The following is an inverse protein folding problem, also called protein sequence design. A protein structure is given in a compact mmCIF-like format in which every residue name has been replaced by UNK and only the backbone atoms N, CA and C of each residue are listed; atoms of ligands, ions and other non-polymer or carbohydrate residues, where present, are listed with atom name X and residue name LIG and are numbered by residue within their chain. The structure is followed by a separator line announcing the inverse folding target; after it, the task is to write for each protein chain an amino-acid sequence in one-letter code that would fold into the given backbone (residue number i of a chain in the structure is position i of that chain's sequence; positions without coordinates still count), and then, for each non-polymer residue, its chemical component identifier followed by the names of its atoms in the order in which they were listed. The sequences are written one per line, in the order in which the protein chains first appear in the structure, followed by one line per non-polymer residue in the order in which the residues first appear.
data_IF_884669662309
#
_entry.id   IF_884669662309
#
_cell.length_a   1.000
_cell.length_b   1.000
_cell.length_c   1.000
_cell.angle_alpha   90.00
_cell.angle_beta   90.00
_cell.angle_gamma   90.00
#
_symmetry.space_group_name_H-M   'P 1'
#
loop_
_entity.id
_entity.type
_entity.pdbx_description
1 polymer ?
#
# COMPACT_ATOMS: atom_id res chain seq x y z
N UNK A 1 51.62 -8.62 105.76
CA UNK A 1 51.82 -7.99 104.63
C UNK A 1 50.87 -8.79 103.81
N UNK A 2 49.66 -8.06 103.49
CA UNK A 2 48.89 -8.59 102.14
C UNK A 2 48.03 -7.37 102.04
N UNK A 3 48.46 -7.20 100.57
CA UNK A 3 47.92 -5.84 99.53
C UNK A 3 46.47 -6.32 99.12
N UNK A 4 46.12 -5.58 99.21
CA UNK A 4 43.95 -5.64 98.14
C UNK A 4 44.40 -4.41 97.73
N UNK A 5 44.46 -5.49 95.93
CA UNK A 5 44.39 -5.00 95.10
C UNK A 5 43.18 -4.92 94.36
N UNK A 6 42.67 -3.54 94.17
CA UNK A 6 41.22 -3.61 93.49
C UNK A 6 40.75 -3.78 92.06
N UNK A 7 39.85 -4.37 91.63
CA UNK A 7 40.13 -4.19 90.22
C UNK A 7 39.13 -3.59 89.61
N UNK A 8 38.77 -2.83 88.82
CA UNK A 8 37.78 -2.30 88.38
C UNK A 8 37.80 -2.94 86.56
N UNK A 9 36.47 -3.14 87.01
CA UNK A 9 35.90 -3.62 85.69
C UNK A 9 35.33 -2.75 84.50
N UNK A 10 35.43 -2.25 83.65
CA UNK A 10 35.14 -1.37 82.68
C UNK A 10 34.15 -2.55 81.96
N UNK A 11 32.65 -1.54 82.19
CA UNK A 11 31.67 -2.55 80.94
C UNK A 11 32.07 -1.72 80.00
N UNK A 12 32.29 -1.81 78.38
CA UNK A 12 32.28 -1.36 77.18
C UNK A 12 30.84 -1.64 76.80
N UNK A 13 30.21 -0.87 76.25
CA UNK A 13 28.97 -0.86 75.45
C UNK A 13 28.74 -0.93 73.94
N UNK A 14 29.12 -2.67 73.53
CA UNK A 14 28.96 -2.78 72.10
C UNK A 14 27.28 -1.93 71.58
N UNK A 15 27.48 -0.95 70.98
CA UNK A 15 26.57 -0.85 69.90
C UNK A 15 26.78 -1.62 68.39
N UNK A 16 25.94 -2.36 68.64
CA UNK A 16 25.36 -3.15 67.08
C UNK A 16 24.31 -2.34 66.13
N UNK A 17 25.83 -1.91 65.62
CA UNK A 17 24.89 -0.92 63.86
C UNK A 17 24.60 -2.05 63.22
N UNK A 18 23.12 -2.03 62.91
CA UNK A 18 22.47 -2.61 61.80
C UNK A 18 22.91 -1.44 60.83
N UNK A 19 23.60 -2.60 59.61
CA UNK A 19 23.49 -2.27 57.85
C UNK A 19 22.35 -2.26 57.94
N UNK A 20 22.24 -0.91 57.38
CA UNK A 20 20.84 -0.60 56.66
C UNK A 20 21.05 -0.51 55.44
N UNK A 21 21.01 -1.52 54.81
CA UNK A 21 21.21 -1.62 53.11
C UNK A 21 20.02 -1.49 52.30
N UNK A 22 19.16 -0.59 52.54
CA UNK A 22 18.37 -0.05 51.95
C UNK A 22 18.97 -0.25 50.04
N UNK A 23 18.30 -0.81 49.23
CA UNK A 23 18.78 -1.00 47.88
C UNK A 23 18.91 0.42 47.25
N UNK A 24 19.57 0.70 46.82
CA UNK A 24 19.67 2.35 46.27
C UNK A 24 19.05 2.35 44.86
N UNK A 25 17.47 2.98 45.17
CA UNK A 25 17.10 2.62 44.01
C UNK A 25 17.69 4.35 43.15
N UNK A 26 18.06 3.74 41.56
CA UNK A 26 18.33 4.64 41.02
C UNK A 26 16.90 5.03 40.29
N UNK A 27 16.83 6.69 40.11
CA UNK A 27 15.62 7.12 39.16
C UNK A 27 16.20 6.41 37.62
N UNK A 28 14.84 5.95 37.32
CA UNK A 28 14.46 5.64 35.77
C UNK A 28 15.26 6.65 35.58
N UNK A 29 16.32 6.92 34.29
CA UNK A 29 16.85 7.58 33.68
C UNK A 29 16.21 7.00 31.97
N UNK A 30 15.06 8.11 31.52
CA UNK A 30 14.65 7.67 30.15
C UNK A 30 15.78 8.09 29.64
N UNK A 31 15.74 7.16 28.20
CA UNK A 31 16.80 7.23 27.18
C UNK A 31 15.44 7.81 26.40
N UNK A 32 15.63 9.20 26.34
CA UNK A 32 14.45 10.27 24.89
C UNK A 32 15.04 9.93 23.97
N UNK A 33 15.43 9.16 22.97
CA UNK A 33 15.44 9.07 21.71
C UNK A 33 15.27 10.30 21.02
N UNK A 34 15.31 11.60 20.58
CA UNK A 34 14.62 12.30 19.85
C UNK A 34 15.20 12.46 18.77
N UNK A 35 14.00 11.66 17.79
CA UNK A 35 14.19 11.85 16.56
C UNK A 35 13.29 12.90 15.79
N UNK A 36 14.38 13.70 15.52
CA UNK A 36 13.98 15.52 14.94
C UNK A 36 12.77 14.71 13.73
N UNK A 37 11.41 14.77 14.23
CA UNK A 37 10.83 14.86 12.68
C UNK A 37 11.68 15.88 11.41
N UNK A 38 12.01 15.41 10.67
CA UNK A 38 12.72 16.33 9.49
C UNK A 38 11.50 17.37 8.92
N UNK A 39 12.06 18.34 8.80
CA UNK A 39 11.88 19.53 8.73
C UNK A 39 11.87 19.87 7.24
N UNK A 40 11.67 19.43 6.17
CA UNK A 40 11.88 19.76 4.46
C UNK A 40 12.19 18.13 3.91
N UNK A 41 12.71 18.34 2.55
CA UNK A 41 13.31 17.32 1.82
C UNK A 41 14.34 15.73 2.80
N UNK A 42 13.36 14.66 3.13
CA UNK A 42 13.85 13.56 3.85
C UNK A 42 14.82 13.14 3.12
N UNK A 43 16.07 13.77 2.94
CA UNK A 43 17.20 13.12 1.91
C UNK A 43 18.08 11.89 2.64
N UNK A 44 17.91 11.92 4.19
CA UNK A 44 18.53 11.20 4.81
C UNK A 44 17.97 9.94 5.38
N UNK A 45 16.40 9.56 4.54
CA UNK A 45 15.75 8.73 5.27
C UNK A 45 15.71 7.60 4.48
N UNK A 46 16.72 6.38 4.58
CA UNK A 46 16.41 5.23 4.01
C UNK A 46 15.32 4.86 2.74
N UNK A 47 15.52 4.77 1.58
CA UNK A 47 14.30 4.47 0.58
C UNK A 47 14.55 3.03 0.07
N UNK A 48 14.15 1.79 0.61
CA UNK A 48 13.51 0.58 0.38
C UNK A 48 13.15 0.41 -1.59
N UNK A 49 12.90 1.17 -2.04
CA UNK A 49 12.22 0.78 -3.52
C UNK A 49 13.72 1.68 -4.35
N UNK A 50 14.64 2.26 -3.75
CA UNK A 50 15.75 2.54 -4.33
C UNK A 50 16.83 1.53 -4.55
N UNK A 51 17.15 1.36 -3.69
CA UNK A 51 18.01 -0.21 -3.64
C UNK A 51 18.05 -0.94 -2.42
N UNK A 52 18.33 -2.20 -2.07
CA UNK A 52 18.10 -3.26 -1.02
C UNK A 52 19.75 -2.88 -0.32
N UNK A 53 20.04 -1.96 0.03
CA UNK A 53 21.41 -1.59 0.94
C UNK A 53 20.89 -0.60 1.67
N UNK A 54 19.16 -0.43 1.87
CA UNK A 54 19.11 0.54 2.80
C UNK A 54 19.55 2.10 2.37
N UNK A 55 20.06 2.24 1.58
CA UNK A 55 20.40 3.44 1.43
C UNK A 55 19.46 4.90 1.23
N UNK A 56 19.96 6.19 1.61
CA UNK A 56 19.71 7.35 1.83
C UNK A 56 18.88 7.80 0.30
N UNK A 57 18.06 8.81 0.30
CA UNK A 57 17.50 9.45 -0.89
C UNK A 57 18.79 9.91 -1.40
N UNK A 58 19.75 10.54 -0.42
CA UNK A 58 21.45 11.32 -1.25
C UNK A 58 22.36 10.38 -1.25
N UNK A 59 22.00 9.00 -1.05
CA UNK A 59 22.84 7.97 -1.30
C UNK A 59 22.39 7.16 -2.86
N UNK A 60 21.13 7.58 -2.82
CA UNK A 60 21.05 6.91 -4.26
C UNK A 60 21.31 7.29 -5.64
N UNK A 61 21.95 6.54 -6.35
CA UNK A 61 22.54 7.10 -7.89
C UNK A 61 20.99 7.16 -9.29
N UNK A 62 20.05 7.69 -8.09
CA UNK A 62 18.44 7.48 -9.11
C UNK A 62 17.80 9.00 -8.54
N UNK A 63 17.46 9.24 -9.76
CA UNK A 63 15.89 10.29 -8.90
C UNK A 63 14.69 9.28 -8.01
N UNK A 64 14.56 9.66 -6.82
CA UNK A 64 14.28 9.46 -5.88
C UNK A 64 12.69 10.53 -5.32
N UNK A 65 11.52 10.29 -5.20
CA UNK A 65 10.80 10.93 -4.78
C UNK A 65 10.19 10.31 -3.66
N UNK A 66 9.87 10.53 -2.55
CA UNK A 66 8.88 9.94 -1.55
C UNK A 66 7.84 10.94 -1.32
N UNK A 67 6.42 10.56 -1.00
CA UNK A 67 5.55 10.73 -0.32
C UNK A 67 5.02 10.39 1.01
N UNK A 68 5.58 10.54 2.13
CA UNK A 68 5.73 10.32 3.38
C UNK A 68 4.32 10.80 3.92
N UNK A 69 3.94 9.99 5.51
CA UNK A 69 2.74 10.01 5.83
C UNK A 69 2.26 11.43 6.31
N UNK A 70 3.18 12.84 6.77
CA UNK A 70 3.16 13.76 6.57
C UNK A 70 2.39 14.47 5.25
N UNK A 71 3.61 13.82 4.49
CA UNK A 71 2.92 15.16 3.12
C UNK A 71 1.21 14.49 2.57
N UNK A 72 1.16 13.01 2.57
CA UNK A 72 -0.05 13.07 3.01
C UNK A 72 -0.93 13.33 3.12
N UNK A 73 -1.01 13.06 4.50
CA UNK A 73 -2.04 13.91 5.45
C UNK A 73 -1.82 15.56 5.14
N UNK A 74 -0.81 16.45 4.79
CA UNK A 74 -0.97 17.69 4.40
C UNK A 74 -1.44 17.70 2.75
N UNK A 75 -1.85 16.88 1.96
CA UNK A 75 -2.21 17.12 0.99
C UNK A 75 -4.07 16.71 0.89
N UNK A 76 -4.38 16.17 1.85
CA UNK A 76 -5.48 15.45 2.13
C UNK A 76 -5.95 14.36 1.32
N UNK A 77 -5.19 13.71 1.04
CA UNK A 77 -4.80 12.65 0.03
C UNK A 77 -6.07 11.76 0.15
N UNK A 78 -6.70 11.40 -0.74
CA UNK A 78 -7.93 10.62 -0.44
C UNK A 78 -7.43 8.85 -0.75
N UNK A 79 -6.94 8.85 -1.67
CA UNK A 79 -6.52 7.36 -2.43
C UNK A 79 -5.27 7.47 -3.13
N UNK A 80 -4.62 6.20 -3.43
CA UNK A 80 -2.96 6.15 -3.65
C UNK A 80 -2.89 6.93 -5.07
N UNK A 81 -3.98 7.30 -6.01
CA UNK A 81 -3.46 8.08 -7.11
C UNK A 81 -3.16 9.80 -6.90
N UNK A 82 -4.26 10.32 -5.48
CA UNK A 82 -3.82 11.52 -5.08
C UNK A 82 -2.56 11.87 -4.50
N UNK A 83 -2.06 10.73 -3.92
CA UNK A 83 -0.62 10.44 -3.06
C UNK A 83 0.39 10.35 -4.31
N UNK A 84 0.37 9.90 -5.77
CA UNK A 84 1.27 9.76 -6.42
C UNK A 84 1.19 11.39 -7.56
N UNK A 85 -0.31 11.82 -7.76
CA UNK A 85 -0.09 13.03 -8.42
C UNK A 85 0.79 14.30 -7.47
N UNK A 86 0.87 14.23 -6.21
CA UNK A 86 1.99 15.09 -5.64
C UNK A 86 3.25 14.63 -5.73
N UNK A 87 3.43 13.74 -6.50
CA UNK A 87 5.24 13.77 -6.84
C UNK A 87 5.48 14.08 -8.11
N UNK A 88 6.88 14.47 -7.87
CA UNK A 88 7.38 15.19 -9.49
C UNK A 88 7.20 13.88 -10.08
N UNK A 89 6.84 14.49 -11.53
CA UNK A 89 6.97 14.14 -12.80
C UNK A 89 6.21 12.99 -13.42
N UNK A 90 5.35 12.38 -11.96
CA UNK A 90 3.72 11.62 -12.25
C UNK A 90 3.18 12.24 -12.67
N UNK A 91 2.04 11.42 -13.42
CA UNK A 91 0.92 11.74 -13.46
C UNK A 91 -0.10 10.61 -13.76
N UNK A 92 -0.86 10.78 -12.75
CA UNK A 92 -1.76 9.67 -12.70
C UNK A 92 -3.47 10.12 -12.46
N UNK A 93 -4.15 9.45 -13.87
CA UNK A 93 -5.45 9.65 -13.68
C UNK A 93 -6.51 8.34 -13.78
N UNK A 94 -7.59 8.24 -13.50
CA UNK A 94 -8.71 7.64 -13.86
C UNK A 94 -9.27 7.76 -14.87
N UNK A 95 -8.75 7.46 -16.04
CA UNK A 95 -9.30 7.38 -17.27
C UNK A 95 -10.99 7.08 -16.96
N UNK A 96 -12.19 7.07 -17.45
CA UNK A 96 -13.04 6.47 -17.84
C UNK A 96 -12.92 5.00 -18.56
N UNK A 97 -13.62 4.62 -17.26
CA UNK A 97 -13.88 3.11 -17.94
C UNK A 97 -12.06 2.29 -17.14
N UNK A 98 -11.68 2.88 -16.66
CA UNK A 98 -10.22 2.18 -15.91
C UNK A 98 -9.75 2.35 -14.52
N UNK A 99 -9.47 1.71 -14.01
CA UNK A 99 -8.99 1.47 -12.49
C UNK A 99 -7.85 2.34 -12.32
N UNK A 100 -7.28 2.64 -12.82
CA UNK A 100 -5.72 3.51 -12.54
C UNK A 100 -4.76 3.49 -13.75
N UNK A 101 -4.59 4.60 -14.07
CA UNK A 101 -3.82 4.76 -15.43
C UNK A 101 -2.42 5.67 -14.66
N UNK A 102 -0.87 5.35 -14.88
CA UNK A 102 0.06 6.36 -14.09
C UNK A 102 0.69 6.75 -15.39
N UNK A 103 1.31 7.71 -15.78
CA UNK A 103 2.10 8.04 -16.65
C UNK A 103 3.54 8.63 -15.75
N UNK A 104 4.94 8.43 -15.97
CA UNK A 104 6.03 8.73 -15.49
C UNK A 104 6.70 8.75 -16.90
N UNK A 105 7.77 10.28 -16.87
CA UNK A 105 8.63 10.17 -18.07
C UNK A 105 7.99 10.13 -19.46
N UNK A 106 6.98 10.04 -19.61
CA UNK A 106 6.59 9.72 -20.60
C UNK A 106 5.87 8.58 -21.15
N UNK A 107 6.65 7.46 -20.24
CA UNK A 107 6.45 6.16 -20.41
C UNK A 107 4.95 5.66 -19.42
N UNK A 108 4.33 4.47 -19.99
CA UNK A 108 2.71 4.60 -19.40
C UNK A 108 2.42 3.17 -18.91
N UNK A 109 1.61 2.69 -18.50
CA UNK A 109 1.19 1.34 -18.63
C UNK A 109 2.10 0.35 -17.67
N UNK A 110 2.76 -1.02 -18.19
CA UNK A 110 3.26 -1.39 -17.98
C UNK A 110 4.76 -1.65 -18.07
N UNK A 111 5.28 0.22 -18.84
CA UNK A 111 6.58 0.87 -18.24
C UNK A 111 6.80 1.85 -16.77
N UNK A 112 6.07 1.89 -16.37
CA UNK A 112 6.01 2.14 -14.82
C UNK A 112 5.37 0.53 -13.70
N UNK A 113 6.63 -0.01 -13.64
CA UNK A 113 6.11 -0.72 -12.55
C UNK A 113 5.75 -0.22 -11.26
N UNK A 114 4.18 -0.93 -11.45
CA UNK A 114 3.52 -0.79 -9.57
C UNK A 114 3.96 -1.93 -8.54
N UNK A 115 4.25 -1.71 -7.14
CA UNK A 115 5.04 -2.99 -6.30
C UNK A 115 3.97 -1.81 -4.87
N UNK A 116 3.72 -2.86 -4.42
CA UNK A 116 3.00 -2.65 -3.09
C UNK A 116 4.33 -3.65 -2.11
N UNK A 117 4.26 -3.17 -0.96
CA UNK A 117 5.38 -3.34 -0.23
C UNK A 117 6.77 -4.38 -0.77
N UNK A 118 7.30 -3.58 -1.96
CA UNK A 118 8.31 -3.85 -2.71
C UNK A 118 8.13 -5.67 -3.21
N UNK A 119 6.34 -5.67 -3.37
CA UNK A 119 6.48 -6.75 -4.37
C UNK A 119 5.35 -7.04 -5.70
N UNK A 120 6.13 -7.22 -6.28
CA UNK A 120 5.10 -6.98 -7.91
C UNK A 120 4.06 -7.77 -8.50
N UNK A 121 2.65 -7.27 -8.48
CA UNK A 121 1.78 -8.12 -8.00
C UNK A 121 1.09 -8.76 -9.59
N UNK A 122 1.85 -8.56 -10.49
CA UNK A 122 1.95 -8.68 -12.05
C UNK A 122 0.53 -7.90 -12.45
N UNK A 123 0.01 -7.06 -11.99
CA UNK A 123 -0.91 -6.05 -12.15
C UNK A 123 -0.73 -5.94 -13.56
N UNK A 124 -1.87 -6.18 -14.05
CA UNK A 124 -2.72 -5.85 -15.59
C UNK A 124 -3.01 -4.19 -15.46
N UNK A 125 -3.89 -3.52 -16.37
CA UNK A 125 -4.37 -2.62 -16.86
C UNK A 125 -5.94 -2.28 -15.85
N UNK A 126 -6.07 -2.87 -14.85
CA UNK A 126 -7.44 -3.10 -13.95
C UNK A 126 -7.06 -3.03 -12.83
N UNK A 127 -5.99 -2.54 -12.13
CA UNK A 127 -5.89 -2.40 -10.44
C UNK A 127 -6.80 -0.83 -10.07
N UNK A 128 -7.45 -1.41 -8.67
CA UNK A 128 -7.72 0.16 -8.40
C UNK A 128 -7.36 0.98 -7.39
N UNK A 129 -7.13 2.28 -7.35
CA UNK A 129 -6.54 2.52 -5.87
C UNK A 129 -6.69 2.33 -4.63
N UNK A 130 -5.88 2.11 -3.96
CA UNK A 130 -6.21 2.09 -2.38
C UNK A 130 -5.85 3.38 -1.68
N UNK A 131 -6.86 2.84 -0.80
CA UNK A 131 -6.83 4.11 0.37
C UNK A 131 -6.13 4.91 0.94
N UNK A 132 -5.73 5.64 0.85
CA UNK A 132 -4.62 6.51 1.34
C UNK A 132 -3.86 6.31 3.05
N UNK A 133 -5.25 5.99 3.89
CA UNK A 133 -4.96 5.70 5.12
C UNK A 133 -4.24 4.53 5.76
N UNK A 134 -4.52 3.45 4.68
CA UNK A 134 -3.68 2.45 4.99
C UNK A 134 -2.16 2.55 4.75
N UNK A 135 -1.85 3.15 4.05
CA UNK A 135 -0.83 3.70 3.31
C UNK A 135 0.31 4.51 4.35
N UNK A 136 1.43 3.95 4.41
CA UNK A 136 2.41 4.91 5.21
C UNK A 136 3.10 5.78 4.53
N UNK A 137 3.51 5.65 3.91
CA UNK A 137 4.05 6.29 2.59
C UNK A 137 4.28 5.51 0.60
N UNK A 138 4.85 6.34 -0.26
CA UNK A 138 4.83 6.21 -1.49
C UNK A 138 6.08 6.60 -1.60
N UNK A 139 6.74 5.69 -2.55
CA UNK A 139 8.09 5.64 -2.53
C UNK A 139 8.09 5.04 -4.36
N UNK A 140 8.77 6.83 -4.81
CA UNK A 140 9.25 6.19 -6.38
C UNK A 140 10.91 6.09 -6.90
N UNK A 141 11.15 5.45 -7.47
CA UNK A 141 12.47 5.12 -8.21
C UNK A 141 12.35 5.54 -10.09
N UNK A 142 12.70 6.72 -10.11
CA UNK A 142 12.66 6.80 -11.28
C UNK A 142 14.03 6.26 -12.56
N UNK A 143 13.62 6.03 -13.74
CA UNK A 143 14.31 5.34 -14.72
C UNK A 143 14.21 4.04 -14.71
N UNK A 144 15.02 3.12 -15.42
CA UNK A 144 15.26 2.09 -15.48
C UNK A 144 15.58 1.29 -14.45
N UNK A 145 14.63 0.73 -13.89
CA UNK A 145 14.53 -0.28 -12.71
C UNK A 145 14.39 -1.76 -12.59
N UNK A 146 14.41 -2.50 -13.58
CA UNK A 146 14.43 -3.93 -13.57
C UNK A 146 15.21 -4.85 -12.98
N UNK A 147 16.36 -3.99 -12.85
CA UNK A 147 17.29 -4.59 -11.73
C UNK A 147 17.15 -4.98 -10.35
N UNK A 148 16.22 -3.66 -9.83
CA UNK A 148 15.57 -4.15 -8.11
C UNK A 148 14.41 -4.83 -8.39
N UNK A 149 13.94 -4.51 -9.50
CA UNK A 149 12.38 -4.71 -9.74
C UNK A 149 11.21 -5.82 -10.59
N UNK A 150 12.84 -6.33 -11.41
CA UNK A 150 12.10 -7.22 -12.35
C UNK A 150 11.33 -6.42 -13.48
N UNK A 151 11.01 -7.30 -14.77
CA UNK A 151 10.23 -6.72 -16.29
C UNK A 151 9.01 -5.89 -15.56
N UNK A 152 9.16 -4.55 -16.86
CA UNK A 152 8.14 -3.87 -16.68
C UNK A 152 8.28 -2.69 -16.13
N UNK A 153 10.07 -2.90 -15.36
CA UNK A 153 10.57 -1.44 -14.87
C UNK A 153 11.01 -0.53 -15.46
N UNK A 154 10.43 -0.12 -17.09
CA UNK A 154 11.62 0.59 -18.14
C UNK A 154 11.74 2.18 -17.47
N UNK A 155 10.25 2.61 -17.49
CA UNK A 155 10.53 3.90 -17.02
C UNK A 155 10.80 4.27 -15.35
N UNK A 156 10.10 3.51 -14.65
CA UNK A 156 10.83 3.56 -13.18
C UNK A 156 9.95 2.56 -12.69
N UNK A 157 9.81 2.90 -11.55
CA UNK A 157 8.85 2.23 -10.27
C UNK A 157 7.88 2.68 -8.98
N UNK A 158 6.70 1.95 -8.79
CA UNK A 158 6.33 2.82 -7.63
C UNK A 158 5.71 2.10 -6.60
N UNK A 159 6.62 2.28 -5.36
CA UNK A 159 5.81 1.59 -4.00
C UNK A 159 5.28 1.70 -3.22
N UNK A 160 3.82 0.94 -2.99
CA UNK A 160 3.12 1.73 -1.90
C UNK A 160 3.14 0.81 -1.03
N UNK A 161 3.26 1.39 0.28
CA UNK A 161 4.34 1.27 1.84
C UNK A 161 3.48 0.86 2.07
N UNK A 162 2.70 -0.27 2.89
CA UNK A 162 1.30 -0.27 3.91
C UNK A 162 2.16 0.14 5.24
N UNK A 163 0.90 1.08 6.51
CA UNK A 163 1.67 1.29 7.46
C UNK A 163 1.72 -0.41 8.40
N UNK A 164 2.52 -0.63 9.17
CA UNK A 164 2.62 -1.66 9.78
C UNK A 164 3.14 -1.17 11.53
N UNK A 165 2.84 -2.42 12.62
CA UNK A 165 3.27 -2.69 14.09
C UNK A 165 4.70 -1.53 14.02
N UNK A 166 4.50 -0.73 14.70
CA UNK A 166 5.84 0.08 15.05
C UNK A 166 6.02 -0.16 16.49
N UNK A 167 7.44 -0.10 17.30
CA UNK A 167 7.61 -0.28 18.30
C UNK A 167 8.21 1.44 19.43
N UNK A 168 8.41 2.28 17.96
CA UNK A 168 8.28 3.93 17.96
C UNK A 168 7.40 4.71 18.83
N UNK A 169 6.24 4.51 18.70
CA UNK A 169 4.99 4.94 18.88
C UNK A 169 4.23 4.21 19.18
N UNK A 170 3.56 4.84 20.39
CA UNK A 170 1.84 4.85 20.82
C UNK A 170 0.89 5.46 20.29
N UNK A 171 -0.10 5.30 19.37
CA UNK A 171 -0.96 6.32 18.63
C UNK A 171 -2.37 5.65 18.58
N UNK A 172 -3.40 6.76 18.87
CA UNK A 172 -4.17 6.07 18.66
C UNK A 172 -4.99 7.90 17.31
N UNK A 173 -5.40 7.36 16.32
CA UNK A 173 -5.82 8.67 15.61
C UNK A 173 -6.89 7.89 14.54
N UNK A 174 -7.78 9.26 14.62
CA UNK A 174 -8.51 9.14 13.34
C UNK A 174 -8.95 10.30 11.93
N UNK A 175 -9.73 10.31 11.32
CA UNK A 175 -9.92 11.16 10.03
C UNK A 175 -11.55 10.94 9.53
N UNK A 176 -12.39 11.85 9.70
CA UNK A 176 -13.47 11.99 9.70
C UNK A 176 -13.63 12.78 8.31
N UNK A 177 -14.10 12.65 6.72
CA UNK A 177 -14.16 13.89 6.29
C UNK A 177 -15.73 13.77 5.57
N UNK A 178 -15.92 14.90 4.83
CA UNK A 178 -17.57 14.95 4.46
C UNK A 178 -17.21 16.50 3.41
N UNK A 179 -17.69 15.92 2.26
CA UNK A 179 -17.26 16.66 1.08
C UNK A 179 -18.66 16.43 -0.06
N UNK A 180 -18.42 17.67 -1.28
CA UNK A 180 -19.09 17.41 -2.64
C UNK A 180 -19.14 16.25 -2.47
N UNK A 181 -20.72 15.88 -3.55
CA UNK A 181 -21.12 15.32 -4.30
C UNK A 181 -21.33 13.95 -2.90
N UNK A 182 -21.63 14.19 -1.51
CA UNK A 182 -21.91 13.31 0.00
C UNK A 182 -20.88 12.53 -0.17
N UNK A 183 -19.56 13.10 -0.61
CA UNK A 183 -18.27 12.04 -0.64
C UNK A 183 -18.19 12.25 1.16
N UNK A 184 -17.81 11.25 1.74
CA UNK A 184 -17.33 10.48 3.21
C UNK A 184 -16.54 10.09 3.47
N UNK A 185 -16.08 10.14 4.68
CA UNK A 185 -15.14 9.34 4.92
C UNK A 185 -15.22 8.85 6.61
N UNK A 186 -15.24 7.86 6.89
CA UNK A 186 -14.30 7.59 8.67
C UNK A 186 -13.25 6.48 8.70
N UNK A 187 -11.91 7.48 9.15
CA UNK A 187 -11.32 6.47 9.22
C UNK A 187 -10.37 6.34 11.08
N UNK A 188 -10.08 5.31 11.10
CA UNK A 188 -9.33 5.15 12.62
C UNK A 188 -8.45 4.12 12.77
N UNK A 189 -6.84 4.48 13.70
CA UNK A 189 -5.93 3.80 13.36
C UNK A 189 -5.53 3.92 14.75
N UNK A 190 -4.70 2.72 15.05
CA UNK A 190 -4.36 2.21 16.34
C UNK A 190 -2.84 1.56 16.18
N UNK A 191 -1.86 2.29 16.90
CA UNK A 191 -0.68 1.00 17.51
C UNK A 191 -0.20 1.02 18.48
N UNK A 192 -0.24 0.12 19.03
CA UNK A 192 -0.34 -0.44 20.56
C UNK A 192 0.96 -1.25 21.32
N UNK A 193 1.72 -1.30 22.06
CA UNK A 193 2.21 -2.52 22.75
C UNK A 193 1.73 -3.66 23.66
N UNK A 194 1.66 -4.16 23.37
CA UNK A 194 1.10 -5.91 23.67
C UNK A 194 1.56 -6.03 25.19
N UNK A 195 1.49 -5.51 26.30
CA UNK A 195 1.81 -5.56 27.42
C UNK A 195 1.59 -3.92 28.81
N UNK A 196 1.38 -4.88 30.09
CA UNK A 196 1.26 -4.12 30.91
C UNK A 196 2.22 -2.53 31.31
N UNK A 197 3.35 -3.17 30.45
CA UNK A 197 4.22 -2.18 30.87
C UNK A 197 4.66 -1.75 29.38
N UNK A 198 4.29 -0.75 28.72
CA UNK A 198 5.08 -0.25 27.54
C UNK A 198 6.90 -0.67 27.02
N UNK A 199 7.49 -0.27 27.97
CA UNK A 199 8.99 -0.57 28.07
C UNK A 199 9.61 -2.09 28.37
N UNK A 200 8.37 -2.76 28.12
CA UNK A 200 8.54 -4.65 28.61
C UNK A 200 7.79 -5.51 27.37
N UNK A 201 7.17 -4.37 26.14
CA UNK A 201 6.38 -5.13 25.38
C UNK A 201 7.71 -5.80 24.44
N UNK A 202 6.94 -7.06 24.11
CA UNK A 202 7.66 -7.93 23.07
C UNK A 202 6.74 -7.90 21.77
N UNK A 203 5.25 -7.59 22.10
CA UNK A 203 4.54 -7.79 21.25
C UNK A 203 3.50 -6.48 20.58
N UNK A 204 3.85 -5.99 19.19
CA UNK A 204 3.45 -4.82 19.13
C UNK A 204 2.09 -5.08 18.25
N UNK A 205 1.05 -4.16 17.84
CA UNK A 205 0.06 -4.38 17.37
C UNK A 205 -0.10 -3.35 16.13
N UNK A 206 -0.56 -3.41 15.44
CA UNK A 206 -1.38 -1.66 14.70
C UNK A 206 -3.27 -2.51 13.55
N UNK A 207 -3.49 -1.71 13.66
CA UNK A 207 -5.02 -1.52 13.29
C UNK A 207 -5.08 -0.50 12.59
N UNK A 208 -5.37 -0.49 11.08
CA UNK A 208 -5.86 0.78 10.30
C UNK A 208 -7.31 0.41 9.71
N UNK A 209 -8.69 1.18 9.74
CA UNK A 209 -9.33 0.69 9.41
C UNK A 209 -10.23 2.58 8.71
N UNK A 210 -10.19 2.03 7.44
CA UNK A 210 -11.30 3.00 6.69
C UNK A 210 -12.45 2.91 6.14
N UNK A 211 -13.71 3.30 6.06
CA UNK A 211 -14.86 3.35 4.82
C UNK A 211 -14.99 4.80 4.11
N UNK A 212 -14.86 4.24 3.14
CA UNK A 212 -15.66 6.16 2.49
C UNK A 212 -16.72 5.15 1.26
N UNK A 213 -17.53 6.64 1.17
CA UNK A 213 -18.66 6.51 0.58
C UNK A 213 -18.78 8.15 -0.17
N UNK A 214 -19.25 7.81 -1.57
CA UNK A 214 -19.53 8.93 -2.43
C UNK A 214 -20.51 8.90 -3.29
N UNK A 215 -21.66 10.09 -3.88
CA UNK A 215 -21.98 9.70 -4.88
C UNK A 215 -21.73 10.32 -6.29
N UNK A 216 -20.36 10.65 -6.58
CA UNK A 216 -19.61 10.74 -7.72
C UNK A 216 -20.26 12.10 -8.08
N UNK A 217 -19.28 12.98 -9.36
CA UNK A 217 -19.78 14.03 -9.82
C UNK A 217 -20.35 14.17 -11.09
N UNK A 218 -20.49 12.17 -11.60
CA UNK A 218 -21.29 11.52 -12.31
C UNK A 218 -22.40 11.18 -12.42
N UNK A 219 -23.39 11.49 -12.93
CA UNK A 219 -25.03 11.19 -12.86
C UNK A 219 -24.89 9.81 -12.74
N UNK A 220 -25.41 8.70 -11.16
CA UNK A 220 -25.63 7.38 -11.01
C UNK A 220 -23.90 6.93 -11.06
N UNK A 221 -22.81 7.60 -10.25
CA UNK A 221 -21.87 6.61 -10.23
C UNK A 221 -21.26 6.88 -8.50
N UNK A 222 -21.94 6.52 -8.00
CA UNK A 222 -21.50 5.85 -6.96
C UNK A 222 -20.43 4.49 -6.16
N UNK A 223 -19.47 5.39 -5.40
CA UNK A 223 -18.41 4.88 -4.69
C UNK A 223 -18.50 4.46 -3.63
N UNK A 224 -18.04 3.21 -3.39
CA UNK A 224 -17.86 2.96 -1.89
C UNK A 224 -16.60 2.38 -1.10
N UNK A 225 -15.99 2.32 -0.98
CA UNK A 225 -14.33 2.04 -0.22
C UNK A 225 -14.25 1.53 1.25
N UNK A 226 -13.41 0.14 1.34
CA UNK A 226 -13.37 -0.60 2.79
C UNK A 226 -11.96 -0.72 2.17
N UNK A 227 -11.29 -0.65 3.95
CA UNK A 227 -10.08 -0.76 3.34
C UNK A 227 -9.05 -1.16 5.15
N UNK A 228 -8.51 -2.09 5.18
CA UNK A 228 -8.53 -3.16 6.56
C UNK A 228 -6.83 -2.93 6.19
N UNK A 229 -5.66 -2.60 7.03
CA UNK A 229 -4.69 -2.92 7.63
C UNK A 229 -4.06 -3.93 8.84
N UNK A 230 -4.21 -4.77 9.35
CA UNK A 230 -3.75 -5.48 10.82
C UNK A 230 -2.13 -5.91 10.28
N UNK A 231 -1.70 -5.67 11.54
CA UNK A 231 -0.58 -6.44 11.63
C UNK A 231 -0.12 -6.37 13.46
N UNK A 232 0.84 -7.89 13.37
CA UNK A 232 1.49 -7.86 14.59
C UNK A 232 3.25 -8.33 14.72
N UNK A 233 3.78 -7.26 15.13
CA UNK A 233 4.78 -7.66 15.35
C UNK A 233 5.56 -7.86 16.59
N UNK A 234 6.63 -8.96 16.58
CA UNK A 234 6.70 -9.67 17.66
C UNK A 234 8.29 -9.90 17.98
N UNK A 235 9.21 -9.57 18.78
CA UNK A 235 10.48 -9.66 19.14
C UNK A 235 10.72 -11.13 19.60
N UNK A 236 10.64 -12.26 18.93
CA UNK A 236 10.86 -13.68 19.22
C UNK A 236 12.28 -13.64 20.01
N UNK A 237 13.32 -13.28 19.58
CA UNK A 237 14.82 -13.48 20.61
C UNK A 237 14.89 -11.97 20.16
N UNK A 238 16.44 -11.95 21.17
CA UNK A 238 17.22 -9.99 21.02
C UNK A 238 17.70 -10.25 19.47
N UNK A 239 17.72 -11.36 18.96
CA UNK A 239 18.04 -11.08 17.30
C UNK A 239 17.02 -11.59 16.26
N UNK A 240 15.89 -11.27 16.75
CA UNK A 240 14.67 -12.24 15.75
C UNK A 240 13.09 -11.70 16.03
N UNK A 241 13.19 -11.06 14.70
CA UNK A 241 11.68 -10.26 14.89
C UNK A 241 10.95 -10.93 13.91
N UNK A 242 9.60 -10.89 14.08
CA UNK A 242 8.49 -11.59 13.02
C UNK A 242 7.39 -9.95 12.86
N UNK A 243 6.96 -10.07 11.74
CA UNK A 243 5.74 -9.07 11.38
C UNK A 243 4.96 -10.16 10.78
N UNK A 244 3.57 -10.41 11.20
CA UNK A 244 2.88 -11.19 10.42
C UNK A 244 1.71 -9.45 10.43
N UNK A 245 1.21 -9.62 8.85
CA UNK A 245 0.36 -8.78 8.35
C UNK A 245 -1.04 -9.34 7.50
N UNK A 246 -1.72 -8.42 8.10
CA UNK A 246 -3.19 -8.67 7.24
C UNK A 246 -3.53 -7.77 6.30
N UNK A 247 -4.31 -7.45 5.04
CA UNK A 247 -4.66 -6.58 4.44
C UNK A 247 -6.03 -6.62 3.89
N UNK A 248 -7.25 -5.80 3.92
CA UNK A 248 -8.12 -6.04 3.01
C UNK A 248 -8.33 -4.79 2.45
N UNK A 249 -8.93 -4.86 0.89
CA UNK A 249 -9.23 -3.64 0.56
C UNK A 249 -10.53 -4.12 -0.42
N UNK A 250 -11.49 -3.76 -0.37
CA UNK A 250 -12.97 -3.47 -1.48
C UNK A 250 -13.22 -2.10 -1.93
N UNK A 251 -13.03 -2.11 -2.99
CA UNK A 251 -13.91 -1.06 -3.59
C UNK A 251 -15.03 -1.17 -4.90
N UNK A 252 -15.64 -0.42 -4.84
CA UNK A 252 -17.28 -0.72 -5.29
C UNK A 252 -17.96 0.50 -6.40
N UNK A 253 -17.76 0.18 -7.32
CA UNK A 253 -18.20 1.64 -8.49
C UNK A 253 -19.24 1.14 -9.05
N UNK A 254 -20.84 1.48 -8.36
CA UNK A 254 -21.67 1.32 -9.08
C UNK A 254 -22.05 2.20 -10.45
N UNK A 255 -22.84 1.87 -11.82
CA UNK A 255 -23.10 2.55 -12.88
C UNK A 255 -21.62 3.02 -13.49
N UNK A 256 -20.55 2.32 -13.55
CA UNK A 256 -18.94 2.69 -14.17
C UNK A 256 -19.26 3.68 -15.46
N UNK A 257 -18.56 4.65 -15.05
CA UNK A 257 -18.55 5.93 -16.35
C UNK A 257 -17.49 5.70 -17.08
N UNK A 258 -17.77 5.66 -18.55
CA UNK A 258 -17.12 5.48 -19.70
C UNK A 258 -16.76 6.60 -20.91
N UNK A 259 -17.20 7.75 -19.56
CA UNK A 259 -16.76 8.88 -20.97
C UNK A 259 -17.85 9.33 -21.69
N UNK A 260 -18.17 10.43 -22.41
CA UNK A 260 -19.22 11.04 -23.03
C UNK A 260 -18.87 10.81 -24.22
N UNK A 261 -20.12 10.55 -25.33
CA UNK A 261 -20.06 10.40 -26.49
C UNK A 261 -19.46 11.65 -27.11
N UNK A 262 -18.46 11.24 -28.70
CA UNK A 262 -18.18 13.07 -29.34
C UNK A 262 -18.90 13.27 -30.36
N UNK A 263 -19.20 14.60 -30.25
CA UNK A 263 -19.87 15.25 -31.39
C UNK A 263 -19.55 14.54 -32.84
N UNK A 264 -20.48 14.43 -33.55
CA UNK A 264 -20.12 13.97 -34.99
C UNK A 264 -19.86 14.70 -35.80
N UNK A 265 -19.11 14.43 -36.74
CA UNK A 265 -18.46 15.30 -38.28
C UNK A 265 -17.81 16.09 -38.05
N UNK A 266 -17.13 16.54 -36.99
CA UNK A 266 -15.81 17.47 -36.26
C UNK A 266 -14.72 17.11 -36.68
N UNK A 267 -13.26 17.72 -37.22
CA UNK A 267 -12.20 17.23 -37.37
C UNK A 267 -11.39 17.45 -35.48
N UNK A 268 -12.09 18.15 -34.81
CA UNK A 268 -11.49 17.98 -33.64
C UNK A 268 -12.61 16.95 -32.81
N UNK A 269 -11.89 16.60 -31.31
CA UNK A 269 -13.07 15.78 -30.53
C UNK A 269 -13.30 17.00 -29.65
N UNK A 270 -14.59 16.76 -29.59
CA UNK A 270 -14.97 17.68 -28.85
C UNK A 270 -16.78 16.66 -28.49
N UNK A 271 -16.70 16.95 -26.79
CA UNK A 271 -18.47 16.72 -26.39
C UNK A 271 -19.53 17.62 -26.01
N UNK A 272 -20.20 17.45 -25.80
CA UNK A 272 -21.30 18.31 -25.32
C UNK A 272 -21.44 18.60 -24.02
N UNK A 273 -20.68 19.82 -23.93
CA UNK A 273 -20.63 20.33 -22.70
C UNK A 273 -21.93 20.54 -21.65
N UNK A 274 -22.96 20.86 -22.18
CA UNK A 274 -23.80 20.69 -21.28
C UNK A 274 -24.35 19.40 -21.02
N UNK A 275 -24.07 18.11 -21.37
CA UNK A 275 -24.38 16.90 -21.25
C UNK A 275 -22.87 15.53 -20.46
N UNK A 276 -21.88 16.66 -20.17
CA UNK A 276 -20.25 16.02 -19.61
C UNK A 276 -20.47 15.81 -18.30
N UNK A 277 -22.08 15.34 -17.42
CA UNK A 277 -22.46 14.95 -16.28
C UNK A 277 -22.85 13.63 -16.39
N UNK A 278 -24.03 13.40 -17.87
CA UNK A 278 -24.68 12.12 -18.37
C UNK A 278 -23.70 11.22 -18.19
N UNK A 279 -24.56 10.23 -17.25
CA UNK A 279 -23.24 8.66 -17.20
C UNK A 279 -24.76 7.48 -18.61
N UNK A 280 -24.26 7.32 -19.48
CA UNK A 280 -24.92 6.55 -20.29
C UNK A 280 -24.56 4.93 -20.25
N UNK A 281 -24.21 4.73 -19.27
CA UNK A 281 -23.88 2.42 -18.43
C UNK A 281 -25.91 2.64 -18.16
N UNK A 282 -25.68 1.01 -17.69
CA UNK A 282 -26.72 0.73 -17.68
C UNK A 282 -26.97 0.73 -15.79
N UNK A 283 -27.99 0.94 -15.08
CA UNK A 283 -28.66 1.25 -14.03
C UNK A 283 -27.61 0.40 -12.69
N UNK A 284 -27.52 -0.98 -13.17
CA UNK A 284 -27.17 -2.06 -12.38
C UNK A 284 -25.64 -2.03 -12.99
N UNK A 285 -24.91 -1.00 -13.70
CA UNK A 285 -23.70 -1.17 -14.12
C UNK A 285 -22.58 -1.41 -12.30
N UNK A 286 -21.60 -1.78 -12.68
CA UNK A 286 -20.81 -2.34 -11.14
C UNK A 286 -19.29 -2.81 -11.84
N UNK A 287 -18.77 -1.86 -11.40
CA UNK A 287 -16.95 -2.61 -11.36
C UNK A 287 -16.56 -2.81 -9.37
N UNK A 288 -15.92 -3.63 -9.49
CA UNK A 288 -15.79 -3.98 -7.75
C UNK A 288 -14.39 -4.81 -8.03
N UNK A 289 -13.54 -4.52 -6.72
CA UNK A 289 -12.37 -5.08 -6.53
C UNK A 289 -12.10 -5.54 -5.15
N UNK A 290 -12.09 -6.45 -4.67
CA UNK A 290 -11.83 -7.39 -3.60
C UNK A 290 -10.67 -7.85 -3.59
N UNK A 291 -9.33 -7.21 -2.28
CA UNK A 291 -8.32 -7.65 -2.43
C UNK A 291 -7.86 -7.91 -0.96
N UNK A 292 -6.94 -9.37 -0.61
CA UNK A 292 -6.73 -10.11 0.61
C UNK A 292 -5.39 -10.19 0.51
N UNK A 293 -4.28 -9.48 1.39
CA UNK A 293 -3.31 -9.73 1.45
C UNK A 293 -3.07 -10.20 3.17
N UNK A 294 -1.94 -11.47 2.70
CA UNK A 294 -0.85 -12.13 4.49
C UNK A 294 0.38 -11.99 3.82
N UNK A 295 0.68 -11.26 4.78
CA UNK A 295 2.65 -11.10 4.49
C UNK A 295 3.08 -11.71 5.90
N UNK A 296 3.91 -12.21 5.83
CA UNK A 296 5.12 -13.08 7.37
C UNK A 296 6.69 -12.55 6.38
N UNK A 297 6.85 -11.56 7.63
CA UNK A 297 8.26 -11.07 7.60
C UNK A 297 9.23 -11.52 8.78
N UNK A 298 10.31 -12.04 8.28
CA UNK A 298 11.43 -12.71 9.63
C UNK A 298 12.48 -11.93 9.33
N UNK A 299 12.67 -11.29 9.93
CA UNK A 299 14.03 -10.29 9.93
C UNK A 299 15.08 -11.05 10.89
N UNK A 300 16.40 -11.86 11.17
CA UNK A 300 17.30 -12.22 11.73
C UNK A 300 18.48 -11.67 11.53
N UNK A 301 19.24 -10.78 12.30
CA UNK A 301 20.75 -10.15 12.75
C UNK A 301 21.65 -11.45 13.33
N UNK A 302 22.16 -11.63 11.99
CA UNK A 302 23.40 -13.21 12.45
C UNK A 302 24.32 -12.47 13.08
N UNK A 303 25.03 -11.04 12.95
CA UNK A 303 25.59 -10.72 13.59
C UNK A 303 25.81 -9.01 13.23
N UNK A 304 26.32 -8.21 14.45
CA UNK A 304 26.35 -6.67 13.68
C UNK A 304 26.55 -6.24 12.49
N UNK A 305 27.45 -6.93 11.50
CA UNK A 305 27.47 -6.97 9.99
C UNK A 305 26.27 -7.90 9.33
N UNK A 306 25.70 -8.55 9.68
CA UNK A 306 25.04 -9.60 8.92
C UNK A 306 23.67 -9.55 9.07
N UNK A 307 22.55 -9.38 8.28
CA UNK A 307 21.39 -9.54 8.69
C UNK A 307 20.53 -10.81 7.32
N UNK A 308 19.45 -11.28 7.62
CA UNK A 308 18.73 -11.80 6.71
C UNK A 308 17.12 -11.19 7.15
N UNK A 309 16.42 -11.17 6.01
CA UNK A 309 15.20 -10.93 5.97
C UNK A 309 14.84 -12.16 5.38
N UNK A 310 13.11 -12.76 5.79
CA UNK A 310 12.64 -14.02 4.97
C UNK A 310 11.12 -12.83 4.65
N UNK A 311 10.49 -12.69 3.01
CA UNK A 311 9.44 -12.29 2.76
C UNK A 311 8.64 -13.16 2.55
N UNK A 312 7.59 -13.93 3.19
CA UNK A 312 6.62 -15.06 2.48
C UNK A 312 5.38 -14.36 2.15
N UNK A 313 4.71 -13.72 1.28
CA UNK A 313 3.58 -13.24 0.46
C UNK A 313 2.44 -14.49 0.08
N UNK A 314 1.42 -13.77 0.58
CA UNK A 314 -0.07 -14.44 -0.25
C UNK A 314 -1.20 -13.51 -0.92
N UNK A 315 -1.45 -13.06 -1.95
CA UNK A 315 -2.26 -12.10 -2.37
C UNK A 315 -3.18 -13.05 -3.49
N UNK A 316 -4.29 -12.35 -3.10
CA UNK A 316 -5.83 -12.95 -3.92
C UNK A 316 -6.64 -12.06 -4.22
N UNK A 317 -6.64 -11.56 -5.38
CA UNK A 317 -7.38 -10.13 -5.56
C UNK A 317 -8.76 -11.00 -6.40
N UNK A 318 -9.75 -10.65 -6.69
CA UNK A 318 -11.02 -10.94 -7.57
C UNK A 318 -11.50 -9.30 -7.57
N UNK A 319 -11.95 -9.42 -9.18
CA UNK A 319 -12.28 -8.35 -9.74
C UNK A 319 -13.65 -8.42 -10.71
N UNK A 320 -14.45 -7.69 -10.31
CA UNK A 320 -15.89 -8.14 -11.19
C UNK A 320 -16.48 -6.56 -11.95
N UNK A 321 -16.37 -6.86 -13.48
CA UNK A 321 -16.67 -5.98 -13.78
C UNK A 321 -18.34 -5.87 -15.11
N UNK A 322 -19.22 -5.53 -14.81
CA UNK A 322 -20.35 -5.21 -15.59
C UNK A 322 -20.70 -3.88 -16.18
N UNK A 323 -20.85 -3.80 -17.71
CA UNK A 323 -20.98 -2.42 -18.00
C UNK A 323 -21.16 -2.52 -19.75
N UNK A 324 -21.25 -1.34 -20.49
CA UNK A 324 -22.02 -0.79 -21.57
C UNK A 324 -20.24 -0.11 -22.10
N UNK A 325 -19.65 -0.40 -22.85
CA UNK A 325 -18.49 0.11 -22.94
C UNK A 325 -18.27 1.19 -24.40
N UNK A 326 -19.33 1.79 -24.90
CA UNK A 326 -19.08 2.38 -26.41
C UNK A 326 -20.49 3.06 -26.94
N UNK A 327 -19.85 4.25 -26.44
CA UNK A 327 -20.95 5.44 -26.74
C UNK A 327 -21.03 6.24 -28.42
N UNK A 328 -21.53 6.41 -28.97
CA UNK A 328 -21.85 7.47 -30.03
C UNK A 328 -23.16 8.06 -30.34
N UNK A 329 -22.87 9.64 -30.83
CA UNK A 329 -24.35 9.94 -30.96
C UNK A 329 -24.94 9.60 -32.32
N UNK A 330 -26.07 9.33 -32.80
CA UNK A 330 -26.83 9.63 -33.50
C UNK A 330 -27.08 10.03 -34.64
N UNK A 331 -27.73 10.66 -35.94
CA UNK A 331 -28.03 11.73 -36.37
C UNK A 331 -29.34 12.65 -36.06
N UNK A 332 -30.02 11.98 -35.11
CA UNK A 332 -31.12 12.70 -34.43
C UNK A 332 -30.52 13.09 -32.97
N UNK A 333 -29.31 13.03 -32.61
CA UNK A 333 -28.86 13.60 -31.06
C UNK A 333 -29.25 12.49 -30.30
N UNK A 334 -29.73 11.22 -30.36
CA UNK A 334 -29.45 10.16 -29.29
C UNK A 334 -28.16 9.35 -29.46
N UNK A 335 -28.00 8.71 -28.33
CA UNK A 335 -26.59 8.07 -27.68
C UNK A 335 -27.29 7.14 -28.16
N UNK A 336 -26.51 6.22 -29.61
CA UNK A 336 -26.15 4.84 -29.32
C UNK A 336 -25.47 4.30 -28.83
N UNK A 337 -25.57 3.29 -27.90
CA UNK A 337 -24.62 2.09 -27.02
C UNK A 337 -24.85 1.20 -27.74
N UNK A 338 -22.97 0.42 -27.20
CA UNK A 338 -22.77 -0.86 -27.46
C UNK A 338 -21.75 -1.71 -26.29
N UNK A 339 -21.51 -2.78 -27.19
CA UNK A 339 -20.01 -3.80 -26.20
C UNK A 339 -20.59 -3.97 -25.08
N UNK A 340 -21.64 -4.71 -24.64
CA UNK A 340 -21.72 -4.89 -23.19
C UNK A 340 -20.51 -5.73 -22.66
N UNK A 341 -19.97 -5.80 -21.88
CA UNK A 341 -19.14 -6.69 -21.16
C UNK A 341 -19.15 -6.64 -19.88
N UNK A 342 -19.22 -8.29 -19.28
CA UNK A 342 -19.33 -8.84 -18.42
C UNK A 342 -18.00 -9.54 -17.76
N UNK A 343 -17.30 -9.47 -16.79
CA UNK A 343 -15.24 -10.18 -16.68
C UNK A 343 -15.30 -10.25 -15.34
N UNK A 344 -15.04 -11.39 -14.54
CA UNK A 344 -14.11 -11.48 -13.30
C UNK A 344 -12.79 -11.78 -13.67
N UNK A 345 -12.05 -11.16 -12.95
CA UNK A 345 -10.50 -12.01 -12.71
C UNK A 345 -10.62 -12.36 -11.12
N UNK A 346 -10.20 -13.74 -11.34
CA UNK A 346 -9.62 -14.29 -10.32
C UNK A 346 -7.96 -14.46 -10.42
N UNK A 347 -7.26 -13.92 -9.62
CA UNK A 347 -5.84 -14.04 -9.02
C UNK A 347 -5.48 -14.48 -8.03
N UNK A 348 -4.32 -15.38 -8.08
CA UNK A 348 -3.62 -15.65 -7.13
C UNK A 348 -2.48 -15.33 -7.08
N UNK A 349 -1.32 -14.70 -5.85
CA UNK A 349 -0.32 -15.19 -5.95
C UNK A 349 0.48 -15.30 -4.76
N UNK A 350 1.13 -16.41 -4.42
CA UNK A 350 2.56 -16.95 -3.93
C UNK A 350 3.65 -16.94 -4.25
N UNK A 351 4.27 -16.21 -3.24
CA UNK A 351 5.51 -15.92 -3.63
C UNK A 351 6.56 -15.83 -2.16
N UNK A 352 7.75 -16.38 -2.07
CA UNK A 352 8.92 -16.08 -1.01
C UNK A 352 10.08 -15.17 -1.66
N UNK A 353 10.39 -14.79 -1.03
CA UNK A 353 11.62 -13.85 -0.94
C UNK A 353 12.83 -13.85 0.61
N UNK A 354 13.94 -14.35 0.04
CA UNK A 354 14.95 -14.00 0.97
C UNK A 354 16.07 -13.28 0.44
N UNK A 355 16.58 -12.90 1.61
CA UNK A 355 17.46 -11.13 1.09
C UNK A 355 18.48 -10.94 2.61
N UNK A 356 19.39 -11.10 2.03
CA UNK A 356 20.72 -11.53 2.94
C UNK A 356 21.52 -9.46 2.70
N UNK A 357 21.74 -9.16 4.00
CA UNK A 357 22.99 -8.27 3.97
C UNK A 357 23.97 -7.97 4.66
N UNK A 358 24.90 -7.95 4.08
CA UNK A 358 26.18 -8.13 4.57
C UNK A 358 27.27 -6.74 4.53
N UNK A 359 27.90 -6.41 5.23
CA UNK A 359 28.55 -4.94 5.84
C UNK A 359 30.10 -5.53 6.01
N UNK A 360 30.87 -4.95 4.90
CA UNK A 360 32.39 -5.54 5.31
C UNK A 360 33.00 -4.43 4.68
N UNK A 361 34.74 -5.02 4.68
CA UNK A 361 35.84 -3.77 4.08
C UNK A 361 36.26 -4.89 3.15
N UNK A 362 36.52 -4.05 1.63
CA UNK A 362 36.91 -4.88 0.52
C UNK A 362 37.91 -3.49 -0.01
N UNK A 363 39.08 -3.81 -0.55
CA UNK A 363 40.10 -3.03 -0.51
C UNK A 363 40.79 -1.57 0.38
N UNK A 364 40.33 -1.92 1.30
CA UNK A 364 40.24 -0.63 2.33
C UNK A 364 39.24 0.15 2.58
N UNK A 365 37.87 0.17 1.59
CA UNK A 365 36.52 1.00 1.64
C UNK A 365 35.62 0.20 2.31
N UNK A 366 34.22 0.39 2.81
CA UNK A 366 33.92 0.25 3.58
C UNK A 366 32.76 -0.44 1.94
N UNK A 367 32.26 -1.96 2.55
CA UNK A 367 31.52 -2.66 1.26
C UNK A 367 30.59 -3.08 1.71
N UNK A 368 29.25 -2.84 1.04
CA UNK A 368 27.67 -3.29 1.68
C UNK A 368 27.38 -4.58 0.42
N UNK A 369 26.76 -5.51 1.04
CA UNK A 369 26.26 -6.16 -0.03
C UNK A 369 25.15 -6.84 0.41
N UNK A 370 23.98 -6.58 -0.55
CA UNK A 370 22.76 -7.65 -0.81
C UNK A 370 22.59 -8.57 -1.37
N UNK A 371 22.43 -9.46 -1.00
CA UNK A 371 21.94 -10.37 -2.41
C UNK A 371 20.85 -11.29 -1.63
N UNK A 372 19.91 -11.56 -2.77
CA UNK A 372 18.51 -11.84 -2.79
C UNK A 372 17.80 -13.31 -3.47
N UNK A 373 16.89 -14.00 -2.97
CA UNK A 373 16.59 -15.02 -3.97
C UNK A 373 14.92 -14.94 -3.78
N UNK A 374 14.51 -15.02 -4.88
CA UNK A 374 12.69 -14.92 -5.00
C UNK A 374 12.34 -15.85 -5.84
N UNK A 375 11.37 -16.81 -5.39
CA UNK A 375 10.43 -17.28 -5.48
C UNK A 375 9.04 -16.82 -5.96
N UNK A 376 8.36 -16.42 -7.07
CA UNK A 376 6.58 -16.24 -6.90
C UNK A 376 6.00 -17.43 -7.99
N UNK A 377 4.58 -17.54 -8.07
CA UNK A 377 3.54 -17.95 -8.84
C UNK A 377 2.71 -17.48 -8.76
N UNK A 378 2.40 -16.63 -9.74
CA UNK A 378 0.96 -15.96 -10.14
C UNK A 378 0.02 -16.57 -10.92
N UNK A 379 -1.10 -17.24 -10.68
CA UNK A 379 -2.07 -17.66 -11.35
C UNK A 379 -3.32 -16.19 -11.45
N UNK A 380 -3.92 -16.25 -12.96
CA UNK A 380 -4.68 -15.01 -13.15
C UNK A 380 -6.23 -16.36 -14.07
N UNK A 381 -7.12 -16.08 -13.91
CA UNK A 381 -8.35 -16.85 -14.76
C UNK A 381 -9.72 -16.03 -14.30
N UNK A 382 -9.55 -15.41 -16.02
CA UNK A 382 -10.75 -14.76 -16.79
C UNK A 382 -12.00 -15.52 -16.85
N UNK A 383 -13.10 -14.79 -16.83
CA UNK A 383 -14.13 -15.38 -17.11
C UNK A 383 -14.97 -13.94 -17.59
N UNK A 384 -14.75 -14.01 -19.10
CA UNK A 384 -15.43 -12.94 -20.18
C UNK A 384 -17.08 -13.42 -20.73
N UNK A 385 -17.58 -12.86 -20.58
CA UNK A 385 -19.01 -12.77 -21.41
C UNK A 385 -19.37 -11.66 -21.76
N UNK A 386 -19.47 -11.46 -23.03
CA UNK A 386 -19.86 -10.50 -24.03
C UNK A 386 -21.23 -10.91 -25.46
N UNK A 387 -22.02 -10.04 -26.09
CA UNK A 387 -22.66 -9.89 -26.96
C UNK A 387 -22.53 -8.70 -27.94
N UNK A 388 -23.27 -9.50 -29.09
CA UNK A 388 -23.28 -8.20 -30.21
C UNK A 388 -24.88 -8.09 -29.58
N UNK A 389 -24.63 -6.34 -29.28
CA UNK A 389 -25.86 -5.56 -28.90
C UNK A 389 -25.53 -4.46 -29.04
N UNK A 390 -26.64 -3.29 -29.14
CA UNK A 390 -26.60 -2.00 -29.38
C UNK A 390 -28.30 -1.42 -28.71
N UNK A 391 -28.26 -0.42 -28.05
CA UNK A 391 -29.22 0.25 -27.97
C UNK A 391 -29.03 1.53 -28.50
N UNK A 392 -29.92 2.49 -28.10
CA UNK A 392 -30.43 3.64 -28.60
C UNK A 392 -31.37 4.19 -27.17
N UNK A 393 -30.97 5.59 -27.10
CA UNK A 393 -31.28 5.98 -25.63
C UNK A 393 -31.82 7.32 -26.24
N UNK A 394 -32.21 8.18 -25.52
CA UNK A 394 -32.51 9.72 -25.35
C UNK A 394 -32.15 10.22 -24.25
N UNK A 395 -31.28 10.54 -24.88
CA UNK A 395 -30.35 11.86 -23.40
C UNK A 395 -31.22 12.43 -22.82
N UNK A 396 -32.47 13.38 -22.97
CA UNK A 396 -33.26 14.19 -22.14
C UNK A 396 -33.96 13.57 -21.47
N UNK A 397 -34.16 11.88 -21.99
CA UNK A 397 -35.34 11.26 -21.12
C UNK A 397 -34.68 10.05 -20.88
N UNK A 398 -33.76 10.26 -20.46
CA UNK A 398 -32.76 8.65 -19.94
C UNK A 398 -32.86 7.46 -19.57
N UNK A 399 -33.61 6.52 -19.73
CA UNK A 399 -33.84 4.89 -18.86
C UNK A 399 -32.87 4.55 -19.57
N UNK A 400 -31.57 4.43 -18.11
CA UNK A 400 -30.34 3.17 -18.03
C UNK A 400 -30.50 2.20 -18.69
N UNK A 401 -31.92 1.35 -18.59
CA UNK A 401 -32.58 -0.29 -18.40
C UNK A 401 -31.59 -0.93 -17.59
N UNK A 402 -31.21 -2.21 -17.50
CA UNK A 402 -30.27 -3.48 -16.66
C UNK A 402 -29.25 -3.75 -17.31
N UNK A 403 -28.12 -4.41 -17.43
CA UNK A 403 -27.11 -5.20 -17.65
C UNK A 403 -27.68 -6.65 -18.07
N UNK A 404 -28.91 -7.03 -16.79
CA UNK A 404 -29.01 -8.46 -16.78
C UNK A 404 -30.06 -8.48 -17.84
N UNK A 405 -30.69 -7.64 -18.44
CA UNK A 405 -31.96 -7.50 -19.78
C UNK A 405 -30.94 -7.47 -20.70
N UNK A 406 -29.81 -7.82 -21.11
CA UNK A 406 -29.59 -7.58 -22.45
C UNK A 406 -29.01 -8.92 -22.44
N UNK A 407 -29.42 -9.50 -24.31
CA UNK A 407 -29.39 -10.61 -24.41
C UNK A 407 -28.05 -10.82 -24.84
N UNK A 408 -27.45 -12.47 -24.30
CA UNK A 408 -26.61 -12.86 -24.43
C UNK A 408 -25.22 -12.52 -23.68
N UNK A 409 -25.77 -11.83 -22.65
CA UNK A 409 -24.75 -11.65 -21.40
C UNK A 409 -25.24 -11.83 -20.00
N UNK A 410 -26.84 -12.19 -19.92
CA UNK A 410 -27.42 -12.63 -19.19
C UNK A 410 -27.13 -14.62 -18.94
N UNK A 411 -26.41 -14.84 -19.64
CA UNK A 411 -25.88 -16.23 -19.22
C UNK A 411 -25.04 -16.86 -18.25
N UNK A 412 -23.98 -15.41 -17.54
CA UNK A 412 -23.72 -15.48 -17.12
C UNK A 412 -21.80 -15.50 -17.29
N UNK A 413 -20.98 -15.97 -16.31
CA UNK A 413 -19.82 -15.86 -16.84
C UNK A 413 -18.93 -17.03 -17.09
N UNK A 414 -18.60 -16.75 -18.25
CA UNK A 414 -17.93 -17.92 -18.99
C UNK A 414 -16.56 -18.14 -18.88
N UNK A 415 -16.34 -18.91 -18.57
CA UNK A 415 -14.50 -19.49 -17.50
C UNK A 415 -13.66 -19.34 -19.46
N UNK A 416 -12.49 -18.56 -19.43
CA UNK A 416 -11.81 -18.49 -20.44
C UNK A 416 -10.71 -19.05 -19.71
N UNK A 417 -9.79 -18.18 -19.97
CA UNK A 417 -7.95 -18.17 -19.83
C UNK A 417 -7.34 -18.14 -18.75
N UNK A 418 -6.16 -18.89 -18.49
CA UNK A 418 -5.72 -18.93 -17.52
C UNK A 418 -4.43 -18.75 -17.95
N UNK A 419 -4.10 -17.75 -17.14
CA UNK A 419 -2.54 -16.93 -17.10
C UNK A 419 -1.60 -17.47 -15.75
N UNK A 420 -1.14 -18.24 -16.10
CA UNK A 420 0.36 -18.41 -15.23
C UNK A 420 1.55 -17.87 -14.83
N UNK A 421 2.31 -17.20 -14.58
CA UNK A 421 3.54 -16.57 -14.57
C UNK A 421 4.53 -17.05 -13.27
N UNK A 422 5.02 -17.57 -13.30
CA UNK A 422 6.32 -17.91 -12.87
C UNK A 422 7.47 -17.19 -12.44
N UNK A 423 7.83 -16.47 -11.34
CA UNK A 423 9.49 -15.92 -11.49
C UNK A 423 10.10 -16.93 -10.79
N UNK A 424 11.17 -16.57 -11.15
CA UNK A 424 12.84 -16.89 -10.03
C UNK A 424 13.84 -16.28 -10.64
N UNK A 425 14.36 -15.48 -9.38
CA UNK A 425 15.22 -14.41 -9.43
C UNK A 425 16.02 -14.91 -8.92
N UNK A 426 17.78 -14.54 -8.75
CA UNK A 426 18.89 -14.20 -7.91
C UNK A 426 19.42 -12.98 -8.45
N UNK A 427 19.49 -12.00 -7.21
CA UNK A 427 19.80 -10.64 -7.36
C UNK A 427 21.00 -10.28 -6.11
N UNK A 428 21.96 -9.45 -6.66
CA UNK A 428 23.19 -9.14 -5.84
C UNK A 428 23.21 -7.48 -6.36
N UNK A 429 23.70 -6.90 -5.13
CA UNK A 429 23.52 -5.28 -5.21
C UNK A 429 24.99 -5.34 -4.27
N UNK A 430 25.86 -4.55 -4.70
CA UNK A 430 27.40 -3.71 -4.02
C UNK A 430 27.57 -2.52 -4.26
N UNK A 431 27.86 -1.49 -2.88
CA UNK A 431 28.14 -0.31 -2.78
C UNK A 431 29.36 -0.24 -2.31
N UNK A 432 30.31 0.13 -2.61
CA UNK A 432 31.90 0.40 -2.26
C UNK A 432 32.16 1.90 -1.68
#
# INVERSE_FOLDING_TARGET
MIRKTSLVLLMGTCTFAWADTAPVELNATTIDGERDAPSGVQLDEPIQTGSRLGLTARETPASVSVSDRPLIEAHGAKDSQDVINAMTGVNASANPGYGGFIAYRGFTQNQVTQLYNGINLGYSSATRPVDAWVLDRVELIGGPSSFLHGAGAVGGSINYITKLASRDQQIIDGRLRYGSFDDSEVAFGINQALASNPADARHFMRLDFSRGQGNGYIDRNQRNTDSLAFSVLSDLAPNLTHTLALEYQEDREDSPYWGSPILPGRSTMKIDKSRRFENYNVADGRYEQRVRWLRSILDYQLSDSTSVQNTLYHYNAQRDYRNVERYSYTANGNVQRSSPYLQSHDQNLLGDRIELRHDNTLFGFASQWSLGLEYSRMRQTLYPTSSSWSDVVDPDHFDPGSFDDIPGVNAGLTKQRRHEVTNRAVFAENRL
#
